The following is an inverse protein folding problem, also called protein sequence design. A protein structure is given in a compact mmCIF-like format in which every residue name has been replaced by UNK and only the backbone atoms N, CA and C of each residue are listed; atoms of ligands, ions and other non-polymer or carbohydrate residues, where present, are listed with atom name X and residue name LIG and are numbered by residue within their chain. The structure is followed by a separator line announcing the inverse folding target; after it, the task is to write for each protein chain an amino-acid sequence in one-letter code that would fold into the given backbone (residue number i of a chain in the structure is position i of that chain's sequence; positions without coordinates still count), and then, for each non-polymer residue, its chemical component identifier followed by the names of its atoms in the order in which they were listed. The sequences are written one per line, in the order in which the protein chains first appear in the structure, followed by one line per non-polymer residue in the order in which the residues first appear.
data_IF_790149813327
#
_entry.id   IF_790149813327
#
_cell.length_a   1.000
_cell.length_b   1.000
_cell.length_c   1.000
_cell.angle_alpha   90.00
_cell.angle_beta   90.00
_cell.angle_gamma   90.00
#
_symmetry.space_group_name_H-M   'P 1'
#
loop_
_entity.id
_entity.type
_entity.pdbx_description
1 polymer ?
#
# COMPACT_ATOMS: atom_id res chain seq x y z
N UNK A 1 -11.98 -0.78 -22.83
CA UNK A 1 -11.09 -1.76 -22.25
C UNK A 1 -10.46 -2.78 -23.01
N UNK A 2 -10.22 -2.80 -24.16
CA UNK A 2 -8.84 -4.76 -24.55
C UNK A 2 -7.76 -4.43 -23.91
N UNK A 3 -7.56 -5.51 -23.02
CA UNK A 3 -6.53 -5.77 -22.60
C UNK A 3 -5.63 -6.24 -23.94
N UNK A 4 -4.37 -5.31 -23.90
CA UNK A 4 -3.20 -6.24 -24.64
C UNK A 4 -1.74 -6.49 -23.90
N UNK A 5 -1.45 -7.39 -23.65
CA UNK A 5 -0.46 -7.96 -23.31
C UNK A 5 0.89 -7.13 -23.88
N UNK A 6 1.71 -6.22 -23.26
CA UNK A 6 2.60 -5.40 -23.64
C UNK A 6 3.96 -6.71 -23.63
N UNK A 7 4.39 -7.05 -24.18
CA UNK A 7 5.85 -8.32 -23.80
C UNK A 7 6.65 -7.69 -25.36
N UNK A 8 8.06 -7.93 -24.94
CA UNK A 8 9.36 -7.65 -26.10
C UNK A 8 8.56 -8.89 -27.15
N UNK A 9 8.88 -8.84 -28.17
CA UNK A 9 8.82 -9.49 -29.48
C UNK A 9 9.32 -10.77 -29.23
N UNK A 10 10.08 -10.80 -28.36
CA UNK A 10 10.67 -12.28 -28.27
C UNK A 10 10.11 -13.21 -27.59
N UNK A 11 9.67 -12.46 -26.48
CA UNK A 11 8.77 -13.10 -25.60
C UNK A 11 7.17 -13.73 -26.36
N UNK A 12 6.50 -12.49 -26.36
CA UNK A 12 5.39 -12.51 -27.34
C UNK A 12 5.35 -13.95 -28.78
N UNK A 13 7.04 -14.09 -28.94
CA UNK A 13 6.62 -15.29 -30.27
C UNK A 13 7.15 -16.52 -29.27
N UNK A 14 7.51 -16.48 -28.29
CA UNK A 14 7.10 -17.48 -27.34
C UNK A 14 6.40 -18.57 -26.86
N UNK A 15 5.58 -17.57 -26.76
CA UNK A 15 4.03 -17.75 -25.66
C UNK A 15 3.15 -17.44 -27.38
N UNK A 16 3.15 -17.02 -28.43
CA UNK A 16 2.81 -17.25 -29.91
C UNK A 16 2.55 -19.03 -30.01
N UNK A 17 4.10 -19.82 -30.41
CA UNK A 17 4.41 -21.14 -30.43
C UNK A 17 3.92 -22.20 -29.40
N UNK A 18 3.76 -21.44 -28.03
CA UNK A 18 3.15 -22.85 -26.99
C UNK A 18 1.18 -22.58 -27.01
N UNK A 19 1.03 -21.57 -28.12
CA UNK A 19 -0.42 -21.50 -27.58
C UNK A 19 -1.21 -21.52 -29.30
N UNK A 20 -0.36 -21.95 -30.53
CA UNK A 20 -1.02 -21.98 -32.09
C UNK A 20 -1.18 -20.56 -32.82
N UNK A 21 -0.86 -20.77 -33.84
CA UNK A 21 -1.29 -19.29 -34.13
C UNK A 21 -2.45 -18.94 -34.37
N UNK A 22 -2.15 -17.25 -33.63
CA UNK A 22 -3.08 -16.42 -33.89
C UNK A 22 -3.25 -15.67 -35.03
N UNK A 23 -4.04 -15.61 -35.58
CA UNK A 23 -4.68 -15.16 -36.74
C UNK A 23 -4.29 -13.73 -36.87
N UNK A 24 -4.20 -13.36 -37.60
CA UNK A 24 -3.18 -11.76 -37.66
C UNK A 24 -4.73 -10.68 -37.79
N UNK A 25 -4.42 -9.97 -36.53
CA UNK A 25 -6.19 -9.12 -36.19
C UNK A 25 -6.61 -8.57 -37.69
N UNK A 26 -7.74 -8.55 -38.14
CA UNK A 26 -8.32 -8.11 -39.49
C UNK A 26 -8.81 -6.55 -38.74
N UNK A 27 -9.28 -5.58 -39.89
CA UNK A 27 -9.82 -4.35 -39.27
C UNK A 27 -10.96 -4.11 -38.63
N UNK A 28 -11.53 -5.71 -39.33
CA UNK A 28 -12.91 -5.63 -38.26
C UNK A 28 -12.75 -5.90 -36.61
N UNK A 29 -11.48 -6.68 -36.98
CA UNK A 29 -11.42 -7.10 -34.97
C UNK A 29 -11.12 -5.40 -34.34
N UNK A 30 -10.22 -4.45 -34.79
CA UNK A 30 -9.75 -3.55 -34.05
C UNK A 30 -11.53 -2.61 -33.86
N UNK A 31 -11.95 -2.90 -34.99
CA UNK A 31 -13.75 -1.63 -34.67
C UNK A 31 -14.57 -2.47 -34.08
N UNK A 32 -14.71 -4.07 -33.64
CA UNK A 32 -15.07 -4.42 -32.59
C UNK A 32 -14.56 -4.14 -31.27
N UNK A 33 -13.32 -4.31 -30.80
CA UNK A 33 -12.94 -4.06 -29.76
C UNK A 33 -13.13 -2.45 -29.37
N UNK A 34 -12.66 -1.31 -30.02
CA UNK A 34 -13.75 -0.29 -29.68
C UNK A 34 -15.19 0.04 -29.77
N UNK A 35 -15.99 -0.45 -30.57
CA UNK A 35 -17.18 -0.36 -29.78
C UNK A 35 -17.32 -1.51 -28.29
N UNK A 36 -17.24 -2.65 -28.10
CA UNK A 36 -16.91 -3.08 -27.16
C UNK A 36 -16.14 -2.34 -25.93
N UNK A 37 -15.54 -1.45 -26.06
CA UNK A 37 -14.94 -0.66 -25.05
C UNK A 37 -15.99 0.41 -24.90
N UNK A 38 -16.39 1.33 -25.77
CA UNK A 38 -17.36 2.34 -25.45
C UNK A 38 -18.78 1.68 -25.29
N UNK A 39 -19.11 0.32 -25.34
CA UNK A 39 -19.99 -0.35 -24.63
C UNK A 39 -20.14 -0.52 -23.06
N UNK A 40 -19.00 -0.64 -23.14
CA UNK A 40 -18.14 -0.90 -21.39
C UNK A 40 -18.23 0.42 -20.57
N UNK A 41 -17.62 1.69 -21.43
CA UNK A 41 -18.16 2.92 -20.78
C UNK A 41 -19.31 3.06 -20.49
N UNK A 42 -20.36 2.78 -21.38
CA UNK A 42 -21.78 2.81 -21.31
C UNK A 42 -22.51 2.33 -20.46
N UNK A 43 -21.45 1.22 -19.65
CA UNK A 43 -22.53 0.23 -18.64
C UNK A 43 -23.25 -0.91 -19.27
N UNK A 44 -23.30 -0.82 -20.73
CA UNK A 44 -24.35 -2.13 -21.58
C UNK A 44 -23.13 -3.19 -21.21
N UNK A 45 -21.96 -3.56 -21.62
CA UNK A 45 -21.42 -4.64 -21.19
C UNK A 45 -21.02 -4.90 -20.15
N UNK A 46 -20.63 -6.24 -19.14
CA UNK A 46 -19.97 -6.34 -18.16
C UNK A 46 -18.63 -5.91 -17.76
N UNK A 47 -18.05 -5.34 -16.76
CA UNK A 47 -16.77 -4.88 -16.67
C UNK A 47 -15.40 -6.17 -17.12
N UNK A 48 -14.22 -5.96 -16.81
CA UNK A 48 -13.57 -7.04 -17.34
C UNK A 48 -12.78 -7.29 -15.59
N UNK A 49 -12.86 -8.75 -15.27
CA UNK A 49 -12.51 -9.33 -13.98
C UNK A 49 -10.71 -9.06 -14.06
N UNK A 50 -10.35 -8.75 -13.10
CA UNK A 50 -8.77 -8.81 -12.80
C UNK A 50 -8.44 -10.19 -12.05
N UNK A 51 -7.44 -10.95 -12.18
CA UNK A 51 -6.93 -12.40 -11.73
C UNK A 51 -7.43 -12.76 -10.20
N UNK A 52 -7.67 -11.49 -9.44
CA UNK A 52 -8.76 -11.78 -7.93
C UNK A 52 -9.64 -11.33 -7.74
N UNK A 53 -10.67 -11.32 -9.31
CA UNK A 53 -12.21 -11.73 -9.34
C UNK A 53 -12.82 -10.24 -9.51
N UNK A 54 -11.96 -8.51 -9.03
CA UNK A 54 -12.43 -7.55 -8.87
C UNK A 54 -12.62 -6.91 -10.30
N UNK A 55 -13.67 -6.26 -10.11
CA UNK A 55 -13.77 -5.92 -11.43
C UNK A 55 -13.12 -4.67 -11.74
N UNK A 56 -12.71 -4.67 -12.75
CA UNK A 56 -11.51 -2.58 -13.48
C UNK A 56 -12.59 -1.99 -14.19
N UNK A 57 -12.33 -0.90 -13.31
CA UNK A 57 -13.41 0.05 -13.99
C UNK A 57 -12.99 0.38 -15.00
N UNK A 58 -13.84 0.36 -16.11
CA UNK A 58 -14.22 0.53 -17.48
C UNK A 58 -13.92 2.48 -18.02
N UNK A 59 -13.51 2.98 -16.92
CA UNK A 59 -13.18 4.72 -17.03
C UNK A 59 -11.74 5.06 -17.09
N UNK A 60 -11.22 4.23 -16.65
CA UNK A 60 -9.37 4.21 -16.54
C UNK A 60 -8.61 4.02 -17.79
N UNK A 61 -7.87 4.93 -18.15
CA UNK A 61 -7.24 5.46 -19.18
C UNK A 61 -6.45 3.95 -19.91
N UNK A 62 -6.72 3.35 -20.55
CA UNK A 62 -5.61 2.24 -21.56
C UNK A 62 -4.39 2.65 -21.01
N UNK A 63 -3.51 3.17 -20.80
CA UNK A 63 -1.92 3.62 -20.89
C UNK A 63 -1.67 3.03 -19.03
N UNK A 64 -2.97 3.51 -17.93
CA UNK A 64 -2.82 3.02 -16.83
C UNK A 64 -3.43 1.75 -16.36
N UNK A 65 -4.28 0.94 -17.48
CA UNK A 65 -4.28 -0.33 -17.30
C UNK A 65 -3.88 -1.36 -17.68
N UNK A 66 -2.68 -0.97 -18.96
CA UNK A 66 -1.72 -1.93 -18.96
C UNK A 66 -0.50 -1.94 -18.24
N UNK A 67 -0.37 -3.05 -17.97
CA UNK A 67 0.54 -3.82 -17.08
C UNK A 67 1.75 -3.17 -18.24
N UNK A 68 3.02 -2.78 -17.74
CA UNK A 68 4.66 -2.21 -18.26
C UNK A 68 5.00 -3.64 -18.63
N UNK A 69 5.81 -4.07 -19.52
CA UNK A 69 5.99 -5.23 -20.04
C UNK A 69 7.25 -6.24 -18.88
N UNK A 70 7.93 -5.38 -17.91
CA UNK A 70 8.44 -5.93 -16.86
C UNK A 70 7.82 -6.28 -15.49
N UNK A 71 6.45 -5.91 -15.85
CA UNK A 71 5.58 -7.13 -14.81
C UNK A 71 4.99 -8.30 -15.13
N UNK A 72 5.24 -8.77 -16.13
CA UNK A 72 4.92 -9.78 -16.28
C UNK A 72 3.40 -10.44 -16.27
N UNK A 73 2.29 -9.33 -16.13
CA UNK A 73 0.92 -9.64 -16.49
C UNK A 73 0.12 -10.29 -17.83
N UNK A 74 -0.40 -11.55 -17.34
CA UNK A 74 -0.82 -12.15 -18.84
C UNK A 74 -2.30 -12.00 -19.05
N UNK A 75 -2.59 -11.43 -17.75
CA UNK A 75 -4.55 -10.91 -17.51
C UNK A 75 -4.11 -9.72 -17.26
N UNK A 76 -5.34 -8.68 -17.56
CA UNK A 76 -5.54 -7.71 -17.09
C UNK A 76 -5.60 -7.30 -15.13
N UNK A 77 -4.81 -6.74 -15.06
CA UNK A 77 -4.47 -6.26 -13.95
C UNK A 77 -4.46 -5.09 -13.63
N UNK A 78 -4.69 -4.58 -12.07
CA UNK A 78 -4.55 -3.45 -11.65
C UNK A 78 -3.06 -3.03 -10.74
N UNK A 79 -2.42 -4.35 -10.66
CA UNK A 79 -1.26 -4.82 -9.41
C UNK A 79 -0.28 -4.02 -9.43
N UNK A 80 0.19 -3.65 -10.55
CA UNK A 80 1.42 -3.21 -11.28
C UNK A 80 1.00 -1.26 -10.43
N UNK A 81 -0.01 -0.87 -10.59
CA UNK A 81 -0.54 0.52 -9.97
C UNK A 81 -0.81 0.30 -7.75
N UNK A 82 -0.58 -0.85 -7.66
CA UNK A 82 -0.46 -0.52 -5.73
C UNK A 82 1.17 -0.50 -5.77
N UNK A 83 0.89 -0.34 -3.73
CA UNK A 83 2.44 0.16 -3.30
C UNK A 83 2.94 -1.39 -3.85
N UNK A 84 4.01 -1.39 -4.29
CA UNK A 84 4.72 -2.52 -4.44
C UNK A 84 5.40 -3.55 -2.69
N UNK A 85 5.91 -2.05 -2.42
CA UNK A 85 6.70 -2.54 -1.11
C UNK A 85 5.22 -3.44 0.13
N UNK A 86 5.63 -4.53 0.19
CA UNK A 86 4.41 -5.18 0.82
C UNK A 86 4.81 -4.50 2.35
N UNK A 87 5.53 -3.87 2.82
CA UNK A 87 5.66 -3.56 4.47
C UNK A 87 4.68 -2.05 4.79
N UNK A 88 4.96 -1.26 3.83
CA UNK A 88 4.09 -0.12 3.72
C UNK A 88 2.58 0.04 3.19
N UNK A 89 1.99 -1.50 2.10
CA UNK A 89 1.28 -1.64 1.84
C UNK A 89 0.51 -1.93 3.01
N UNK A 90 1.01 -2.98 3.62
CA UNK A 90 0.20 -3.68 4.97
C UNK A 90 -0.08 -3.05 5.90
N UNK A 91 1.25 -1.58 6.43
CA UNK A 91 1.13 -0.64 7.02
C UNK A 91 -0.10 0.82 6.98
N UNK A 92 -0.37 1.07 4.97
CA UNK A 92 -1.60 1.35 4.86
C UNK A 92 -2.53 0.70 4.59
N UNK A 93 -2.85 -0.27 4.44
CA UNK A 93 -4.08 -1.41 3.79
C UNK A 93 -4.89 -2.00 5.63
N UNK A 94 -4.15 -2.56 6.73
CA UNK A 94 -5.00 -3.20 7.76
C UNK A 94 -4.37 -3.63 8.62
N UNK A 95 -3.19 -3.37 9.31
CA UNK A 95 -3.21 -3.44 10.59
C UNK A 95 -2.99 -2.69 12.14
N UNK A 96 -2.60 -1.56 10.79
CA UNK A 96 -1.71 -0.59 12.16
C UNK A 96 -2.84 0.75 11.85
N UNK A 97 -3.88 0.69 10.78
CA UNK A 97 -4.66 1.45 10.95
C UNK A 97 -5.31 1.75 12.21
N UNK A 98 -4.93 2.53 13.09
CA UNK A 98 -5.57 3.18 14.37
C UNK A 98 -5.47 2.52 15.62
N UNK A 99 -4.84 1.05 16.15
CA UNK A 99 -4.92 0.68 17.46
C UNK A 99 -3.27 1.18 18.20
N UNK A 100 -2.60 0.92 17.11
CA UNK A 100 -1.17 0.74 17.83
C UNK A 100 -0.54 2.31 17.49
N UNK A 101 -0.30 2.62 16.41
CA UNK A 101 0.64 4.04 16.18
C UNK A 101 -0.07 5.42 16.37
N UNK A 102 -1.68 5.46 16.65
CA UNK A 102 -2.31 6.47 16.63
C UNK A 102 -2.25 6.45 18.25
N UNK A 103 -2.24 5.49 18.81
CA UNK A 103 -2.78 5.40 20.43
C UNK A 103 -1.49 5.51 21.03
N UNK A 104 -0.20 5.39 20.47
CA UNK A 104 1.02 5.72 20.78
C UNK A 104 1.42 6.85 21.44
N UNK A 105 1.03 7.18 22.23
CA UNK A 105 1.55 8.59 22.99
C UNK A 105 2.99 7.97 23.99
N UNK A 106 3.94 8.89 24.26
CA UNK A 106 4.49 9.21 25.06
C UNK A 106 4.27 9.12 26.50
N UNK A 107 4.49 8.43 27.27
CA UNK A 107 3.65 8.29 29.14
C UNK A 107 3.91 9.47 29.46
N UNK A 108 2.98 10.10 29.49
CA UNK A 108 2.48 10.88 30.63
C UNK A 108 2.07 10.90 31.94
N UNK A 109 2.97 12.23 33.16
CA UNK A 109 2.73 11.59 34.73
C UNK A 109 3.67 10.92 35.03
N UNK A 110 3.29 10.71 36.38
CA UNK A 110 4.46 10.26 37.21
C UNK A 110 4.32 8.49 37.38
N UNK A 111 5.72 7.74 37.35
CA UNK A 111 5.17 6.05 36.94
C UNK A 111 4.91 5.80 38.02
N UNK A 112 3.84 5.20 37.98
CA UNK A 112 3.29 4.62 39.86
C UNK A 112 4.17 2.90 40.04
N UNK A 113 5.62 3.41 40.10
CA UNK A 113 6.42 2.68 40.53
C UNK A 113 5.90 2.81 42.19
N UNK A 114 6.84 1.66 42.91
CA UNK A 114 6.46 1.69 44.62
C UNK A 114 6.94 3.35 44.73
N UNK A 115 6.37 3.86 46.21
CA UNK A 115 7.27 5.06 46.26
C UNK A 115 8.22 4.80 47.33
N UNK A 116 9.54 4.89 46.83
CA UNK A 116 10.47 4.82 47.65
C UNK A 116 10.57 5.93 48.76
N UNK A 117 10.46 5.59 49.90
CA UNK A 117 10.61 6.38 51.37
C UNK A 117 11.77 7.35 51.83
N UNK A 118 12.97 6.60 51.30
CA UNK A 118 14.63 7.42 51.83
C UNK A 118 15.26 7.35 50.18
N UNK A 119 15.78 8.52 50.57
CA UNK A 119 16.49 9.16 48.96
C UNK A 119 17.78 8.29 48.78
N UNK A 120 18.09 7.82 47.73
CA UNK A 120 18.86 6.77 46.71
C UNK A 120 19.72 7.51 46.27
N UNK A 121 21.14 7.26 46.22
CA UNK A 121 22.17 8.13 45.72
C UNK A 121 22.16 7.91 44.16
N UNK A 122 22.45 9.08 43.63
CA UNK A 122 22.10 9.72 42.41
C UNK A 122 20.73 10.18 41.72
N UNK A 123 19.77 10.10 43.35
CA UNK A 123 18.61 11.01 43.02
C UNK A 123 18.62 12.50 42.90
N UNK A 124 17.41 12.94 42.40
CA UNK A 124 17.46 14.73 41.92
C UNK A 124 17.78 15.09 44.09
N UNK A 125 18.56 15.84 44.42
CA UNK A 125 18.35 16.58 45.66
C UNK A 125 17.17 17.14 46.00
N UNK A 126 16.46 17.87 44.81
CA UNK A 126 15.24 18.43 45.25
C UNK A 126 14.28 17.48 45.54
N UNK A 127 14.10 17.16 44.93
CA UNK A 127 12.62 15.67 44.70
C UNK A 127 12.79 14.93 45.18
N UNK A 128 13.94 13.81 44.83
CA UNK A 128 14.08 12.24 45.09
C UNK A 128 13.87 11.54 44.05
N UNK A 129 13.48 12.32 42.87
CA UNK A 129 13.66 11.72 41.26
C UNK A 129 14.87 11.24 40.74
N UNK A 130 15.14 10.10 40.33
CA UNK A 130 15.72 9.29 39.60
C UNK A 130 16.20 9.45 37.85
N UNK A 131 15.18 10.15 37.52
CA UNK A 131 14.99 10.53 36.11
C UNK A 131 15.61 11.49 35.61
N UNK A 132 15.79 12.99 36.08
CA UNK A 132 16.64 13.73 36.39
C UNK A 132 17.37 14.30 37.21
N UNK A 133 18.25 15.53 36.78
CA UNK A 133 19.37 16.54 38.11
C UNK A 133 18.53 17.28 38.97
N UNK A 134 18.88 17.84 39.26
CA UNK A 134 18.23 19.49 40.36
C UNK A 134 18.24 20.06 39.21
N UNK A 135 18.73 20.59 38.51
CA UNK A 135 18.83 22.04 37.72
C UNK A 135 17.44 21.51 36.72
N UNK A 136 16.94 20.01 36.19
CA UNK A 136 15.86 19.88 35.34
C UNK A 136 14.79 19.39 36.56
N UNK A 137 14.78 19.65 37.57
CA UNK A 137 13.67 19.83 38.71
C UNK A 137 12.17 20.47 38.41
N UNK A 138 11.34 19.82 37.99
CA UNK A 138 9.78 20.26 37.77
C UNK A 138 9.35 20.12 39.16
N UNK A 139 9.77 20.12 40.29
CA UNK A 139 9.19 20.57 41.55
C UNK A 139 9.91 22.03 42.00
N UNK A 140 9.16 22.91 42.95
CA UNK A 140 9.87 24.07 43.37
C UNK A 140 10.79 23.52 43.58
N UNK A 141 12.31 24.74 43.87
CA UNK A 141 13.37 24.54 44.74
C UNK A 141 13.04 24.33 46.05
N UNK A 142 13.29 23.61 46.67
CA UNK A 142 13.08 23.42 48.34
C UNK A 142 14.81 24.37 48.91
N UNK A 143 14.49 24.56 50.02
CA UNK A 143 15.56 24.97 51.04
C UNK A 143 15.92 23.75 51.95
N UNK A 144 16.55 22.57 51.42
CA UNK A 144 17.25 21.53 52.06
C UNK A 144 18.38 21.93 53.06
#
# INVERSE_FOLDING_TARGET
MSFVPNFPPSLLQKIKDDNGDEKKKSKEDYKKMKELEEARKLAVMPAMKDEEGRDINPHIPQYIMQAPWYYGALHPTLSHQRIQDEAKREEASGRMKGTTSLNLWYRRGVSEKPKVQRYLDGACENCGSMTHKRKDCLERPRKV
#
